data_IF_366497723200
#
_entry.id   IF_366497723200
#
_cell.length_a   1.000
_cell.length_b   1.000
_cell.length_c   1.000
_cell.angle_alpha   90.00
_cell.angle_beta   90.00
_cell.angle_gamma   90.00
#
_symmetry.space_group_name_H-M   'P 1'
#
loop_
_entity.id
_entity.type
_entity.pdbx_description
1 polymer ?
#
# COMPACT_ATOMS: atom_id res chain seq x y z
N UNK A 1 2.01 -9.80 22.43
CA UNK A 1 2.68 -7.85 22.27
C UNK A 1 1.54 -7.69 21.00
N UNK A 2 0.40 -7.06 20.87
CA UNK A 2 0.02 -6.71 19.19
C UNK A 2 0.42 -5.70 18.53
N UNK A 3 1.66 -5.96 17.59
CA UNK A 3 2.05 -5.20 17.25
C UNK A 3 1.46 -4.79 15.55
N UNK A 4 0.96 -3.45 16.01
CA UNK A 4 -0.28 -2.83 14.80
C UNK A 4 0.24 -2.68 13.87
N UNK A 5 0.02 -3.61 13.05
CA UNK A 5 0.25 -3.68 11.27
C UNK A 5 -0.88 -3.27 11.05
N UNK A 6 -0.67 -2.12 9.64
CA UNK A 6 -1.87 -2.01 8.99
C UNK A 6 -1.33 -2.67 7.28
N UNK A 7 -2.00 -3.05 6.58
CA UNK A 7 -1.70 -3.43 5.39
C UNK A 7 -2.95 -3.21 4.50
N UNK A 8 -2.11 -2.09 3.15
CA UNK A 8 -3.06 -1.46 2.12
C UNK A 8 -3.09 -2.53 0.78
N UNK A 9 -4.43 -2.36 0.89
CA UNK A 9 -4.98 -3.14 -0.04
C UNK A 9 -5.79 -2.25 -1.57
N UNK A 10 -5.75 -3.21 -2.22
CA UNK A 10 -6.57 -2.44 -3.54
C UNK A 10 -6.61 -2.68 -5.17
N UNK A 11 -6.82 -2.68 -5.99
CA UNK A 11 -7.19 -2.71 -7.25
C UNK A 11 -5.54 -1.81 -8.07
N UNK A 12 -5.83 -2.57 -9.41
CA UNK A 12 -4.68 -1.86 -10.45
C UNK A 12 -5.51 0.12 -10.31
N UNK A 13 -4.75 0.83 -10.58
CA UNK A 13 -5.05 2.25 -11.05
C UNK A 13 -5.97 2.54 -9.68
N UNK A 14 -6.01 2.12 -8.16
CA UNK A 14 -6.44 2.80 -7.04
C UNK A 14 -5.81 3.70 -6.53
N UNK A 15 -4.87 4.17 -6.96
CA UNK A 15 -4.28 5.10 -6.11
C UNK A 15 -3.19 4.53 -5.09
N UNK A 16 -2.79 3.68 -4.98
CA UNK A 16 -2.22 3.15 -3.69
C UNK A 16 -0.57 3.92 -3.99
N UNK A 17 0.22 3.53 -5.12
CA UNK A 17 1.06 4.30 -5.55
C UNK A 17 1.28 5.49 -5.13
N UNK A 18 0.35 6.68 -5.35
CA UNK A 18 0.58 8.18 -5.22
C UNK A 18 0.13 7.94 -3.92
N UNK A 19 -0.46 7.45 -3.00
CA UNK A 19 -0.55 7.32 -1.65
C UNK A 19 0.57 7.45 -1.04
N UNK A 20 1.36 6.05 -1.11
CA UNK A 20 2.71 5.89 -0.44
C UNK A 20 3.62 6.85 -0.89
N UNK A 21 4.00 7.68 -2.18
CA UNK A 21 4.60 8.79 -2.51
C UNK A 21 4.70 9.36 -1.89
N UNK A 22 3.05 10.59 -1.82
CA UNK A 22 2.76 11.21 -0.51
C UNK A 22 3.30 10.93 1.16
N UNK A 23 2.58 10.14 1.25
CA UNK A 23 2.71 9.63 2.31
C UNK A 23 4.57 9.96 3.00
N UNK A 24 5.14 9.26 1.95
CA UNK A 24 6.78 9.27 2.18
C UNK A 24 7.29 10.21 2.02
N UNK A 25 6.80 11.04 1.14
CA UNK A 25 7.27 12.76 1.11
C UNK A 25 6.87 13.85 2.46
N UNK A 26 6.06 13.16 3.15
CA UNK A 26 5.47 13.72 4.61
C UNK A 26 5.87 13.33 5.61
N UNK A 27 6.75 11.85 5.42
CA UNK A 27 7.34 11.37 6.37
C UNK A 27 8.81 12.06 6.42
N UNK A 28 9.35 12.14 5.32
CA UNK A 28 10.39 12.97 4.84
C UNK A 28 10.97 14.33 5.55
N UNK A 29 9.71 15.10 4.99
CA UNK A 29 9.72 16.71 5.67
C UNK A 29 8.78 16.73 7.06
N UNK A 30 8.74 15.61 7.81
CA UNK A 30 8.45 15.62 8.87
C UNK A 30 6.60 16.21 9.06
N UNK A 31 6.01 16.38 7.79
CA UNK A 31 4.55 16.89 8.18
C UNK A 31 3.41 16.02 8.34
N UNK A 32 2.37 16.53 9.10
CA UNK A 32 1.55 15.27 9.31
C UNK A 32 1.41 14.64 10.52
N UNK A 33 0.31 14.20 11.27
CA UNK A 33 0.17 13.64 12.43
C UNK A 33 0.37 12.48 12.87
N UNK A 34 1.03 11.35 11.91
CA UNK A 34 1.86 10.26 11.56
C UNK A 34 3.13 10.64 11.36
N UNK A 35 4.07 10.61 12.17
CA UNK A 35 5.61 10.51 11.84
C UNK A 35 6.21 9.21 11.76
N UNK A 36 7.20 8.87 10.53
CA UNK A 36 8.18 7.80 10.98
C UNK A 36 9.38 8.24 11.58
N UNK A 37 10.13 7.71 12.81
CA UNK A 37 10.94 8.48 13.36
C UNK A 37 12.09 8.18 12.37
N UNK A 38 12.00 7.21 11.60
CA UNK A 38 12.96 6.45 11.11
C UNK A 38 12.38 5.64 9.61
N UNK A 39 13.24 6.18 8.25
CA UNK A 39 12.93 5.94 7.09
C UNK A 39 13.87 4.23 6.78
N UNK A 40 13.32 3.52 6.55
CA UNK A 40 14.24 2.26 5.79
C UNK A 40 15.10 2.62 4.83
N UNK A 41 16.27 1.87 5.51
CA UNK A 41 16.91 2.38 3.76
C UNK A 41 16.61 1.89 2.17
N UNK A 42 16.57 0.48 2.43
CA UNK A 42 15.60 0.46 0.99
C UNK A 42 14.67 1.01 0.44
N UNK A 43 14.22 2.02 -0.03
CA UNK A 43 13.05 2.30 -0.61
C UNK A 43 13.56 2.66 -2.15
N UNK A 44 13.83 1.79 -3.00
CA UNK A 44 14.06 2.40 -4.21
C UNK A 44 12.76 2.25 -5.29
N UNK A 45 11.41 1.40 -5.25
CA UNK A 45 10.36 1.65 -4.94
C UNK A 45 9.80 2.84 -5.11
N UNK A 46 9.95 3.37 -3.54
CA UNK A 46 9.18 4.30 -3.29
C UNK A 46 9.77 5.38 -3.59
N UNK A 47 11.24 5.65 -3.99
CA UNK A 47 12.04 6.71 -4.26
C UNK A 47 11.28 7.16 -6.07
N UNK A 48 11.18 5.69 -6.89
CA UNK A 48 10.85 5.55 -8.35
C UNK A 48 9.21 6.60 -8.10
N UNK A 49 8.41 6.02 -7.36
CA UNK A 49 6.41 6.58 -7.33
C UNK A 49 7.42 8.12 -6.46
N UNK A 50 8.01 8.36 -6.19
CA UNK A 50 8.36 9.82 -5.75
C UNK A 50 8.36 11.04 -6.97
N UNK A 51 9.50 10.35 -7.69
CA UNK A 51 10.44 10.80 -8.82
C UNK A 51 9.23 11.32 -10.10
N UNK A 52 8.14 10.18 -10.06
CA UNK A 52 7.33 10.33 -10.53
C UNK A 52 6.12 11.31 -10.74
N UNK A 53 5.68 11.14 -9.25
CA UNK A 53 4.82 12.45 -8.68
C UNK A 53 5.42 13.84 -9.05
N UNK A 54 6.51 14.00 -8.80
CA UNK A 54 7.23 15.14 -8.85
C UNK A 54 7.56 15.67 -9.98
N UNK A 55 7.76 14.46 -10.70
CA UNK A 55 7.41 14.96 -12.54
C UNK A 55 5.96 15.24 -13.39
N UNK A 56 5.04 15.29 -12.20
CA UNK A 56 3.78 15.42 -12.42
C UNK A 56 3.22 14.06 -13.57
N UNK A 57 3.85 13.53 -13.36
CA UNK A 57 3.72 11.81 -14.32
C UNK A 57 3.04 10.96 -13.20
N UNK A 58 1.99 9.98 -13.71
CA UNK A 58 1.38 8.44 -13.58
C UNK A 58 2.68 7.31 -13.23
N UNK A 59 2.88 7.26 -12.27
CA UNK A 59 3.42 6.35 -11.50
C UNK A 59 3.38 5.18 -12.86
N UNK A 60 4.08 4.50 -13.69
CA UNK A 60 4.46 3.73 -14.30
C UNK A 60 3.72 2.06 -13.82
N UNK A 61 2.61 1.29 -14.37
CA UNK A 61 2.34 0.08 -14.22
C UNK A 61 3.20 -0.07 -13.24
N UNK A 62 3.36 -0.79 -12.21
CA UNK A 62 4.55 -2.07 -11.48
C UNK A 62 5.19 -3.11 -12.51
N UNK A 63 6.06 -2.82 -13.55
CA UNK A 63 6.93 -3.65 -14.22
C UNK A 63 6.30 -4.93 -14.14
N UNK A 64 6.01 -5.81 -15.13
CA UNK A 64 5.88 -7.10 -15.44
C UNK A 64 7.09 -8.00 -14.24
N UNK A 65 8.55 -7.09 -15.22
CA UNK A 65 9.75 -7.45 -14.75
C UNK A 65 9.88 -7.89 -13.14
N UNK A 66 8.93 -7.22 -12.22
CA UNK A 66 9.25 -6.33 -11.09
C UNK A 66 9.16 -8.06 -10.06
N UNK A 67 8.27 -8.67 -11.07
CA UNK A 67 8.00 -10.29 -10.69
C UNK A 67 9.20 -10.91 -10.23
N UNK A 68 10.12 -10.91 -10.67
CA UNK A 68 11.46 -12.07 -10.52
C UNK A 68 12.04 -11.61 -9.38
N UNK A 69 12.11 -10.35 -8.73
CA UNK A 69 12.32 -9.74 -7.45
C UNK A 69 11.89 -9.36 -6.45
N UNK A 70 11.16 -10.77 -5.91
CA UNK A 70 10.53 -10.75 -4.93
C UNK A 70 9.13 -10.02 -4.21
N UNK A 71 8.43 -10.23 -3.16
CA UNK A 71 7.61 -9.68 -2.75
C UNK A 71 8.08 -8.25 -1.56
N UNK A 72 8.32 -7.10 -2.14
CA UNK A 72 9.32 -5.87 -1.18
C UNK A 72 7.92 -5.54 -0.13
N UNK A 73 7.51 -6.14 0.74
CA UNK A 73 6.98 -5.68 1.68
C UNK A 73 8.16 -5.19 2.68
N UNK A 74 7.91 -4.04 2.98
CA UNK A 74 8.93 -3.01 3.65
C UNK A 74 7.84 -2.48 4.90
N UNK A 75 8.66 -2.52 6.28
CA UNK A 75 7.67 -2.32 7.37
C UNK A 75 8.19 -0.96 7.83
N UNK A 76 7.54 0.29 8.17
CA UNK A 76 7.99 1.53 8.32
C UNK A 76 7.47 1.63 10.27
N UNK A 77 8.26 1.73 10.81
CA UNK A 77 7.99 2.18 12.13
C UNK A 77 7.35 3.43 12.34
N UNK A 78 5.85 3.92 12.29
CA UNK A 78 5.43 4.76 12.89
C UNK A 78 4.52 5.70 14.25
N UNK A 79 5.02 6.66 14.28
CA UNK A 79 4.18 7.34 15.66
C UNK A 79 2.82 8.24 15.31
N UNK A 80 2.13 8.45 15.83
CA UNK A 80 1.12 9.10 16.15
C UNK A 80 1.15 10.39 16.93
N UNK A 81 0.61 11.24 17.25
CA UNK A 81 0.26 12.10 17.50
C UNK A 81 1.45 13.22 17.57
N UNK A 82 1.79 13.50 16.43
CA UNK A 82 2.75 14.36 15.97
C UNK A 82 4.13 13.73 16.25
N UNK A 83 4.40 12.62 16.51
CA UNK A 83 5.70 11.74 16.63
C UNK A 83 6.20 11.85 18.01
N UNK A 84 4.70 11.85 19.31
CA UNK A 84 5.32 11.82 20.43
C UNK A 84 4.52 10.16 21.12
N UNK A 85 3.45 9.82 19.91
CA UNK A 85 2.81 8.97 20.37
C UNK A 85 3.58 7.13 20.36
N UNK A 86 2.66 6.44 20.76
CA UNK A 86 4.03 5.04 21.08
C UNK A 86 3.95 4.50 19.10
N UNK A 87 5.11 3.84 19.35
CA UNK A 87 5.67 3.83 18.52
C UNK A 87 4.85 2.20 17.93
N UNK A 88 4.24 2.23 15.94
CA UNK A 88 3.81 0.97 15.68
C UNK A 88 3.91 0.98 14.54
N UNK A 89 3.85 -0.68 13.67
CA UNK A 89 4.68 -0.55 12.55
C UNK A 89 3.21 -0.80 11.34
N UNK A 90 3.97 0.03 10.37
CA UNK A 90 3.22 0.05 9.09
C UNK A 90 3.71 -0.78 8.04
N UNK A 91 2.98 -2.07 7.86
CA UNK A 91 3.92 -2.58 6.75
C UNK A 91 2.88 -2.40 5.69
N UNK A 92 3.97 -1.85 4.68
CA UNK A 92 3.10 -1.71 3.56
C UNK A 92 3.48 -3.25 2.38
N UNK A 93 2.48 -4.09 2.54
CA UNK A 93 3.18 -5.08 1.32
C UNK A 93 2.88 -4.34 0.06
N UNK A 94 3.57 -5.29 -0.86
CA UNK A 94 3.83 -4.66 -2.09
C UNK A 94 2.60 -5.81 -2.71
N UNK A 95 1.37 -5.17 -2.79
CA UNK A 95 0.64 -5.97 -3.81
C UNK A 95 0.65 -5.84 -4.73
N UNK A 96 0.89 -6.57 -6.17
CA UNK A 96 0.74 -6.46 -7.43
C UNK A 96 -1.11 -6.08 -7.63
N UNK A 97 -1.56 -5.06 -8.87
CA UNK A 97 -2.34 -5.25 -9.16
C UNK A 97 -3.22 -6.29 -10.06
N UNK A 98 -2.32 -6.90 -10.25
CA UNK A 98 -2.06 -8.35 -11.18
C UNK A 98 -2.97 -9.35 -9.80
N UNK A 99 -2.30 -9.35 -9.00
CA UNK A 99 -2.70 -10.40 -7.81
C UNK A 99 -4.29 -10.10 -7.83
N UNK A 100 -4.28 -8.56 -7.11
CA UNK A 100 -5.74 -8.50 -6.98
C UNK A 100 -6.93 -8.82 -7.91
N UNK A 101 -6.33 -8.65 -8.93
CA UNK A 101 -7.09 -8.76 -10.42
C UNK A 101 -7.34 -10.35 -10.48
N UNK A 102 -6.67 -11.20 -10.03
CA UNK A 102 -6.62 -12.48 -10.13
C UNK A 102 -7.72 -12.64 -9.00
N UNK A 103 -7.71 -12.55 -7.72
CA UNK A 103 -8.10 -13.01 -6.57
C UNK A 103 -9.56 -11.97 -6.80
N UNK A 104 -10.27 -11.02 -7.42
CA UNK A 104 -11.24 -10.39 -8.40
C UNK A 104 -12.10 -11.37 -9.18
N UNK A 105 -11.17 -12.39 -9.98
CA UNK A 105 -11.75 -12.83 -11.37
C UNK A 105 -11.84 -14.38 -10.99
N UNK A 106 -11.16 -14.75 -10.17
CA UNK A 106 -11.21 -16.66 -9.58
C UNK A 106 -11.73 -16.23 -8.53
N UNK A 107 -12.05 -15.33 -7.55
CA UNK A 107 -12.38 -15.07 -6.37
C UNK A 107 -12.20 -16.31 -4.94
N UNK A 108 -10.42 -16.11 -5.33
CA UNK A 108 -9.68 -16.45 -4.45
C UNK A 108 -8.46 -15.66 -4.20
N UNK A 109 -8.28 -15.63 -2.75
CA UNK A 109 -7.32 -14.96 -2.26
C UNK A 109 -5.84 -15.87 -2.06
N UNK A 110 -4.71 -15.74 -2.57
CA UNK A 110 -3.32 -16.34 -2.15
C UNK A 110 -3.53 -16.80 -0.81
N UNK A 111 -2.91 -17.77 -0.03
CA UNK A 111 -2.66 -17.94 0.74
C UNK A 111 -2.11 -17.14 1.99
N UNK A 112 -0.57 -16.80 1.35
CA UNK A 112 -0.22 -15.90 1.93
C UNK A 112 -0.39 -14.38 2.40
N UNK A 113 -1.63 -14.09 1.43
CA UNK A 113 -2.44 -12.89 1.65
C UNK A 113 -3.25 -13.25 2.63
N UNK A 114 -3.90 -14.20 3.16
CA UNK A 114 -4.79 -14.43 3.79
C UNK A 114 -3.93 -14.26 5.36
N UNK A 115 -3.10 -15.23 5.17
CA UNK A 115 -2.10 -14.56 6.33
C UNK A 115 -1.49 -13.35 7.06
N UNK A 116 -1.53 -12.83 5.57
CA UNK A 116 -0.76 -11.58 6.06
C UNK A 116 -2.25 -10.88 6.81
N UNK A 117 -3.04 -10.76 6.56
CA UNK A 117 -4.51 -9.98 6.23
C UNK A 117 -4.99 -10.75 7.61
N UNK A 118 -4.94 -12.19 8.21
CA UNK A 118 -4.99 -12.54 9.65
C UNK A 118 -3.90 -11.84 10.71
N UNK A 119 -3.01 -12.08 10.36
CA UNK A 119 -1.34 -11.12 10.92
C UNK A 119 -1.35 -9.45 11.17
N UNK A 120 -2.52 -8.73 10.37
CA UNK A 120 -2.75 -7.36 10.26
C UNK A 120 -3.74 -6.98 11.27
N UNK A 121 -3.69 -6.19 12.66
CA UNK A 121 -4.65 -5.35 13.14
C UNK A 121 -5.59 -4.59 12.19
N UNK A 122 -4.96 -3.98 11.29
CA UNK A 122 -5.56 -3.31 10.63
C UNK A 122 -5.89 -3.40 8.65
N UNK A 123 -6.55 -3.04 7.91
CA UNK A 123 -6.52 -2.29 6.75
C UNK A 123 -7.17 -1.66 6.21
N UNK A 124 -6.60 -1.13 5.25
CA UNK A 124 -7.03 0.32 4.48
C UNK A 124 -7.27 -0.39 3.03
N UNK A 125 -8.37 -0.39 2.44
CA UNK A 125 -8.57 -0.44 1.20
C UNK A 125 -8.83 0.51 0.20
N UNK A 126 -8.14 0.45 -0.73
CA UNK A 126 -8.07 1.75 -1.97
C UNK A 126 -8.94 1.52 -3.00
N UNK A 127 -10.08 1.67 -3.27
CA UNK A 127 -10.85 2.12 -4.50
C UNK A 127 -11.06 3.27 -4.93
N UNK A 128 -11.01 2.97 -6.82
CA UNK A 128 -11.17 3.41 -7.82
C UNK A 128 -12.62 3.89 -8.14
N UNK A 129 -13.15 4.77 -7.48
CA UNK A 129 -14.42 4.78 -7.72
C UNK A 129 -14.90 4.42 -9.10
N UNK A 130 -14.45 4.94 -10.31
CA UNK A 130 -14.64 4.52 -11.90
C UNK A 130 -13.96 3.20 -12.32
N UNK A 131 -13.46 2.45 -11.19
CA UNK A 131 -12.53 1.13 -11.79
C UNK A 131 -13.68 0.56 -12.80
N UNK A 132 -12.85 -0.30 -13.65
CA UNK A 132 -13.44 -1.25 -14.53
C UNK A 132 -14.08 -2.62 -13.85
N UNK A 133 -13.77 -2.60 -12.71
CA UNK A 133 -13.72 -4.11 -11.71
C UNK A 133 -14.33 -3.80 -10.59
N UNK A 134 -15.34 -2.90 -10.58
CA UNK A 134 -16.63 -2.07 -9.93
C UNK A 134 -17.48 -2.61 -10.70
N UNK A 135 -18.39 -3.89 -10.15
CA UNK A 135 -19.34 -4.69 -10.74
C UNK A 135 -20.06 -3.12 -10.05
N UNK A 136 -21.19 -2.73 -11.19
CA UNK A 136 -22.53 -2.54 -10.57
C UNK A 136 -23.71 -3.43 -9.94
N UNK A 137 -23.95 -1.94 -9.20
CA UNK A 137 -24.77 -2.61 -7.84
C UNK A 137 -25.69 -3.67 -8.27
N UNK A 138 -25.39 -5.20 -7.38
CA UNK A 138 -26.27 -6.60 -7.75
C UNK A 138 -27.63 -5.52 -7.24
N UNK A 139 -28.52 -5.41 -8.22
CA UNK A 139 -29.70 -4.75 -8.20
C UNK A 139 -30.20 -6.50 -7.39
N UNK A 140 -30.20 -6.78 -6.08
CA UNK A 140 -30.93 -7.53 -5.34
C UNK A 140 -32.14 -7.06 -5.42
N UNK A 141 -32.85 -7.31 -5.92
CA UNK A 141 -34.83 -6.75 -5.94
C UNK A 141 -34.98 -8.26 -5.28
#
# INVERSE_FOLDING_TARGET
MNEGSIILVGGPASGKTNYIARLWLAFAAKKGRLRAPQLPGNIEYVNQAVAHLQERKFAPRSDKNMEESGRRDFTITVRGDEGAGPPRDLTVPDITGELWSRAIKSYELPQDWMDALQASSSAILFIGAHSKFNHQPMNWV
#
